data_IF_652680535777
#
_entry.id   IF_652680535777
#
_cell.length_a   1.000
_cell.length_b   1.000
_cell.length_c   1.000
_cell.angle_alpha   90.00
_cell.angle_beta   90.00
_cell.angle_gamma   90.00
#
_symmetry.space_group_name_H-M   'P 1'
#
loop_
_entity.id
_entity.type
_entity.pdbx_description
1 polymer ?
#
# COMPACT_ATOMS: atom_id res chain seq x y z
N UNK A 1 10.41 -20.40 16.54
CA UNK A 1 9.38 -20.15 15.37
C UNK A 1 9.71 -18.89 14.67
N UNK A 2 10.71 -18.65 13.76
CA UNK A 2 11.09 -17.14 12.96
C UNK A 2 11.19 -17.03 11.40
N UNK A 3 10.65 -18.22 11.26
CA UNK A 3 10.43 -18.48 9.30
C UNK A 3 9.08 -17.47 8.76
N UNK A 4 7.83 -17.02 9.02
CA UNK A 4 6.80 -17.38 8.30
C UNK A 4 6.72 -15.20 8.19
N UNK A 5 7.38 -14.58 8.76
CA UNK A 5 7.46 -13.38 8.81
C UNK A 5 8.09 -13.10 7.42
N UNK A 6 9.70 -13.76 7.21
CA UNK A 6 10.58 -13.60 6.14
C UNK A 6 9.97 -13.92 4.65
N UNK A 7 9.33 -15.14 4.92
CA UNK A 7 8.38 -15.03 3.02
C UNK A 7 7.62 -14.18 2.96
N UNK A 8 6.98 -14.10 3.77
CA UNK A 8 5.89 -13.20 3.16
C UNK A 8 6.08 -11.39 2.74
N UNK A 9 7.23 -10.98 3.50
CA UNK A 9 8.09 -9.66 3.06
C UNK A 9 8.48 -10.15 1.09
N UNK A 10 9.50 -11.14 1.66
CA UNK A 10 9.75 -11.95 0.01
C UNK A 10 8.94 -11.66 -1.03
N UNK A 11 7.87 -12.37 -0.66
CA UNK A 11 6.94 -12.66 -1.50
C UNK A 11 6.44 -11.34 -2.30
N UNK A 12 5.99 -10.78 -1.26
CA UNK A 12 5.56 -9.13 -2.13
C UNK A 12 6.03 -8.52 -2.75
N UNK A 13 7.49 -8.32 -2.64
CA UNK A 13 9.14 -7.73 -3.15
C UNK A 13 8.66 -8.19 -4.82
N UNK A 14 8.51 -9.13 -4.72
CA UNK A 14 8.47 -10.32 -6.00
C UNK A 14 7.50 -9.91 -6.89
N UNK A 15 6.39 -9.52 -6.46
CA UNK A 15 5.34 -9.02 -7.16
C UNK A 15 5.21 -7.83 -7.50
N UNK A 16 6.07 -6.78 -6.79
CA UNK A 16 5.96 -5.67 -7.41
C UNK A 16 6.77 -5.50 -8.02
N UNK A 17 8.13 -6.36 -8.36
CA UNK A 17 9.34 -6.63 -9.28
C UNK A 17 8.92 -6.70 -10.62
N UNK A 18 7.42 -7.74 -10.48
CA UNK A 18 7.09 -8.21 -11.46
C UNK A 18 5.89 -7.28 -12.72
N UNK A 19 5.42 -6.52 -11.71
CA UNK A 19 4.67 -5.44 -11.56
C UNK A 19 5.30 -4.29 -12.80
N UNK A 20 6.41 -3.94 -11.69
CA UNK A 20 7.68 -2.82 -12.64
C UNK A 20 8.03 -3.66 -14.28
N UNK A 21 8.25 -4.76 -13.65
CA UNK A 21 8.83 -5.36 -15.68
C UNK A 21 8.22 -5.12 -16.51
N UNK A 22 6.70 -5.55 -16.13
CA UNK A 22 5.76 -5.41 -17.36
C UNK A 22 5.10 -3.93 -17.24
N UNK A 23 5.54 -3.39 -16.54
CA UNK A 23 5.28 -1.75 -17.13
C UNK A 23 6.24 -1.17 -17.77
N UNK A 24 7.58 -1.60 -17.51
CA UNK A 24 8.49 -0.73 -18.77
C UNK A 24 8.49 -1.64 -20.09
N UNK A 25 8.32 -2.39 -19.97
CA UNK A 25 8.00 -3.75 -21.17
C UNK A 25 6.77 -2.72 -21.91
N UNK A 26 5.94 -2.57 -21.48
CA UNK A 26 4.38 -2.14 -22.04
C UNK A 26 4.62 -0.51 -22.43
N UNK A 27 5.39 0.18 -21.38
CA UNK A 27 5.53 1.97 -21.66
C UNK A 27 7.01 2.00 -21.48
N UNK A 28 8.23 2.36 -22.56
CA UNK A 28 9.37 2.41 -22.37
C UNK A 28 9.58 3.46 -21.49
N UNK A 29 9.20 4.71 -22.28
CA UNK A 29 8.82 6.22 -21.89
C UNK A 29 8.31 6.50 -20.23
N UNK A 30 8.17 5.17 -19.59
CA UNK A 30 7.13 5.46 -18.66
C UNK A 30 7.63 6.32 -17.52
N UNK A 31 7.33 7.32 -17.12
CA UNK A 31 7.72 8.49 -15.69
C UNK A 31 6.98 9.04 -14.99
N UNK A 32 5.53 8.18 -14.84
CA UNK A 32 4.97 9.25 -14.03
C UNK A 32 3.76 8.25 -13.91
N UNK A 33 3.59 7.40 -12.56
CA UNK A 33 2.12 6.37 -12.14
C UNK A 33 1.57 6.99 -11.41
N UNK A 34 0.05 6.78 -11.53
CA UNK A 34 -0.56 6.85 -10.96
C UNK A 34 -1.30 5.57 -10.02
N UNK A 35 -1.16 5.53 -9.37
CA UNK A 35 -1.62 4.66 -7.51
C UNK A 35 -2.72 4.83 -7.02
N UNK A 36 -4.10 4.25 -7.63
CA UNK A 36 -5.25 4.74 -7.13
C UNK A 36 -5.96 3.33 -6.29
N UNK A 37 -6.44 3.84 -5.39
CA UNK A 37 -7.85 3.27 -4.73
C UNK A 37 -8.91 2.94 -5.42
N UNK A 38 -9.58 1.54 -5.57
CA UNK A 38 -10.19 1.31 -6.06
C UNK A 38 -11.85 1.22 -5.66
N UNK A 39 -12.01 1.37 -4.13
CA UNK A 39 -12.84 2.14 -3.28
C UNK A 39 -12.25 2.65 -2.17
N UNK A 40 -12.98 3.94 -1.60
CA UNK A 40 -12.93 4.53 -0.04
C UNK A 40 -12.20 3.95 0.84
N UNK A 41 -12.51 2.76 0.67
CA UNK A 41 -12.19 1.44 2.00
C UNK A 41 -10.48 0.56 1.78
N UNK A 42 -9.86 1.27 0.51
CA UNK A 42 -8.58 1.17 -0.17
C UNK A 42 -7.34 2.09 0.15
N UNK A 43 -6.60 2.01 0.62
CA UNK A 43 -5.61 3.45 0.66
C UNK A 43 -4.01 2.35 -0.07
N UNK A 44 -4.31 3.12 -1.06
CA UNK A 44 -3.09 2.96 -1.94
C UNK A 44 -1.20 3.28 -1.56
N UNK A 45 -1.12 3.54 -0.88
CA UNK A 45 -0.20 4.58 -0.09
C UNK A 45 1.01 3.37 0.18
N UNK A 46 0.71 2.26 1.13
CA UNK A 46 1.42 0.92 1.41
C UNK A 46 2.12 0.50 0.00
N UNK A 47 1.20 0.12 -1.01
CA UNK A 47 1.37 -0.10 -2.38
C UNK A 47 2.45 0.51 -3.41
N UNK A 48 1.77 2.08 -3.11
CA UNK A 48 2.95 2.94 -3.80
C UNK A 48 4.44 2.57 -3.43
N UNK A 49 4.77 3.13 -2.20
CA UNK A 49 6.23 2.57 -1.11
C UNK A 49 6.69 1.37 -1.30
N UNK A 50 5.62 -0.05 -1.57
CA UNK A 50 6.23 -1.05 -1.51
C UNK A 50 7.00 -1.30 -3.04
N UNK A 51 6.46 -0.74 -4.31
CA UNK A 51 6.30 -0.37 -5.52
C UNK A 51 7.71 0.41 -6.09
N UNK A 52 7.47 1.69 -5.11
CA UNK A 52 8.80 2.38 -5.23
C UNK A 52 10.42 1.98 -4.43
N UNK A 53 9.67 0.94 -3.53
CA UNK A 53 11.08 0.09 -2.88
C UNK A 53 12.00 -1.37 -3.94
N UNK A 54 10.99 -1.67 -4.89
CA UNK A 54 10.90 -2.57 -5.73
C UNK A 54 11.80 -1.63 -7.14
N UNK A 55 11.39 -0.81 -7.49
CA UNK A 55 11.77 0.06 -8.59
C UNK A 55 13.49 0.57 -8.37
N UNK A 56 13.31 1.05 -6.82
CA UNK A 56 14.70 1.78 -6.69
C UNK A 56 15.57 0.45 -6.35
N UNK A 57 15.31 -0.90 -5.79
CA UNK A 57 15.97 -1.80 -6.16
C UNK A 57 16.43 -2.84 -7.24
N UNK A 58 15.44 -2.69 -8.52
CA UNK A 58 15.72 -3.45 -9.38
C UNK A 58 16.23 -2.85 -10.86
N UNK A 59 16.20 -1.37 -10.43
CA UNK A 59 16.67 -0.12 -11.78
C UNK A 59 17.56 0.94 -10.86
N UNK A 60 17.86 0.92 -9.89
CA UNK A 60 18.86 1.71 -9.21
C UNK A 60 18.48 3.34 -9.66
N UNK A 61 17.20 2.92 -9.65
CA UNK A 61 16.23 4.39 -9.58
C UNK A 61 15.96 5.26 -8.60
N UNK A 62 16.06 6.77 -9.17
CA UNK A 62 15.77 7.54 -7.82
C UNK A 62 14.20 7.75 -8.15
N UNK A 63 13.32 7.73 -6.92
CA UNK A 63 11.90 7.55 -7.00
C UNK A 63 10.92 9.17 -6.01
N UNK A 64 10.40 9.80 -6.76
CA UNK A 64 9.44 10.66 -5.89
C UNK A 64 8.10 10.14 -5.52
N UNK A 65 7.71 9.79 -4.28
CA UNK A 65 6.09 9.67 -4.21
C UNK A 65 5.31 10.48 -3.75
N UNK A 66 4.32 11.23 -4.51
CA UNK A 66 3.52 12.65 -4.14
C UNK A 66 1.95 11.72 -3.95
N UNK A 67 1.72 11.95 -2.49
CA UNK A 67 0.27 11.72 -1.73
C UNK A 67 -0.46 12.56 -1.53
N UNK A 68 -1.63 12.52 -2.54
CA UNK A 68 -2.53 13.72 -2.59
C UNK A 68 -3.32 13.88 -1.09
N UNK A 69 -3.91 14.99 -0.70
CA UNK A 69 -4.07 15.25 0.62
C UNK A 69 -5.76 14.58 0.32
N UNK A 70 -6.43 14.74 -0.85
CA UNK A 70 -7.58 13.51 -0.45
C UNK A 70 -7.03 11.76 -0.37
N UNK A 71 -6.14 11.53 -0.26
CA UNK A 71 -5.48 10.25 -0.41
C UNK A 71 -4.93 9.85 1.30
N UNK A 72 -5.02 11.21 2.22
CA UNK A 72 -4.28 10.85 3.21
C UNK A 72 -5.77 10.64 4.60
N UNK A 73 -6.00 9.26 4.54
CA UNK A 73 -7.18 9.02 5.99
C UNK A 73 -6.27 9.07 6.71
N UNK A 74 -5.30 8.66 7.56
CA UNK A 74 -4.80 8.92 9.24
C UNK A 74 -3.53 10.22 9.10
N UNK A 75 -3.61 11.23 8.21
CA UNK A 75 -2.73 12.86 8.47
C UNK A 75 -1.22 12.50 8.60
N UNK A 76 -1.16 11.03 9.10
CA UNK A 76 0.26 10.07 9.32
C UNK A 76 1.00 10.66 7.94
N UNK A 77 1.97 11.64 7.93
CA UNK A 77 3.08 11.23 7.08
C UNK A 77 3.62 10.09 6.61
N UNK A 78 3.69 9.76 5.22
CA UNK A 78 4.26 8.36 4.96
C UNK A 78 5.90 8.50 4.56
N UNK A 79 6.19 7.43 5.10
CA UNK A 79 7.97 7.79 5.28
C UNK A 79 8.32 6.83 4.56
N UNK A 80 9.44 6.45 3.54
CA UNK A 80 10.47 5.51 3.19
C UNK A 80 11.34 5.24 4.14
N UNK A 81 11.96 3.81 3.75
CA UNK A 81 13.40 3.38 4.69
C UNK A 81 14.27 3.70 3.71
N UNK A 82 13.89 4.29 2.18
CA UNK A 82 15.03 4.07 1.22
C UNK A 82 15.54 5.42 1.15
N UNK A 83 16.90 5.64 1.18
CA UNK A 83 17.42 6.90 1.07
C UNK A 83 16.85 8.02 -0.97
N UNK A 84 16.68 7.02 -1.42
CA UNK A 84 16.57 7.10 -3.25
C UNK A 84 14.90 7.55 -3.57
N UNK A 85 14.10 7.22 -2.05
CA UNK A 85 12.86 7.36 -2.34
C UNK A 85 12.32 8.45 -1.61
N UNK A 86 12.49 9.61 -2.14
CA UNK A 86 11.35 11.13 -1.86
C UNK A 86 10.33 10.85 -1.22
N UNK A 87 9.34 11.29 -0.26
CA UNK A 87 7.66 10.92 -0.06
C UNK A 87 7.35 12.45 -0.06
N UNK A 88 6.52 12.82 -0.49
CA UNK A 88 5.89 14.42 -0.12
C UNK A 88 4.18 14.26 0.10
N UNK A 89 4.11 14.34 1.51
CA UNK A 89 2.25 13.88 1.61
C UNK A 89 1.70 15.83 1.60
N UNK A 90 0.42 14.97 1.73
CA UNK A 90 -0.99 16.25 1.59
C UNK A 90 -0.87 17.38 0.45
N UNK A 91 -0.54 16.64 -0.98
CA UNK A 91 -0.49 17.70 -2.03
C UNK A 91 -1.77 17.91 -2.54
N UNK A 92 -2.00 19.06 -2.86
CA UNK A 92 -2.91 19.29 -4.10
C UNK A 92 -2.75 19.03 -5.67
N UNK A 93 -3.91 19.16 -6.28
CA UNK A 93 -3.58 18.47 -7.64
C UNK A 93 -2.59 19.59 -8.40
N UNK A 94 -2.82 20.42 -8.28
CA UNK A 94 -2.01 21.40 -8.51
C UNK A 94 -0.38 21.71 -8.44
N UNK A 95 -0.59 21.46 -7.10
CA UNK A 95 1.07 20.81 -6.35
C UNK A 95 1.70 19.73 -6.86
N UNK A 96 0.74 18.92 -7.43
CA UNK A 96 1.31 17.62 -7.80
C UNK A 96 1.60 17.52 -8.80
N UNK A 97 1.19 18.71 -10.04
CA UNK A 97 1.29 19.45 -11.49
C UNK A 97 2.62 20.11 -11.53
N UNK A 98 2.75 21.11 -10.52
CA UNK A 98 4.13 21.84 -10.19
C UNK A 98 5.02 20.86 -10.06
N UNK A 99 4.76 20.16 -9.48
CA UNK A 99 6.16 19.02 -8.77
C UNK A 99 6.75 18.25 -9.94
N UNK A 100 5.66 17.52 -10.80
CA UNK A 100 5.85 17.23 -11.82
C UNK A 100 6.47 17.65 -12.92
N UNK A 101 6.24 18.91 -13.27
CA UNK A 101 6.57 19.59 -13.89
C UNK A 101 8.96 20.13 -13.65
N UNK A 102 8.94 20.12 -12.77
CA UNK A 102 9.96 20.67 -11.64
C UNK A 102 11.00 19.62 -11.49
N UNK A 103 10.71 17.99 -11.31
CA UNK A 103 11.41 17.21 -10.89
C UNK A 103 11.47 16.64 -12.18
N UNK A 104 11.11 16.68 -13.69
CA UNK A 104 11.65 16.09 -14.70
C UNK A 104 12.96 15.43 -14.74
N UNK A 105 13.92 16.41 -14.50
CA UNK A 105 15.28 15.90 -14.81
C UNK A 105 16.03 15.76 -13.23
N UNK A 106 15.54 15.47 -12.03
CA UNK A 106 15.95 15.06 -11.19
C UNK A 106 15.78 13.49 -10.33
N UNK A 107 14.09 13.09 -10.81
CA UNK A 107 13.72 11.92 -10.61
C UNK A 107 13.73 10.91 -12.14
N UNK A 108 14.09 9.35 -11.63
CA UNK A 108 13.76 8.54 -12.70
C UNK A 108 12.51 8.26 -12.40
N UNK A 109 11.50 8.06 -11.74
CA UNK A 109 10.12 7.89 -11.60
C UNK A 109 9.64 8.75 -10.90
N UNK A 110 8.48 9.45 -11.15
CA UNK A 110 7.56 10.00 -9.90
C UNK A 110 6.00 8.75 -10.06
N UNK A 111 5.21 8.85 -8.40
CA UNK A 111 4.75 7.77 -8.05
C UNK A 111 3.37 8.80 -7.76
N UNK A 112 2.41 9.21 -7.97
CA UNK A 112 1.02 9.67 -7.49
C UNK A 112 -0.04 9.26 -6.91
N UNK A 113 -0.20 9.55 -5.52
CA UNK A 113 -1.06 8.37 -4.86
C UNK A 113 -2.65 8.85 -4.49
N UNK A 114 -3.18 8.28 -5.10
CA UNK A 114 -4.61 9.17 -5.29
C UNK A 114 -5.38 7.97 -4.57
N UNK A 115 -7.21 8.94 -3.78
CA UNK A 115 -8.00 7.73 -3.92
C UNK A 115 -8.76 7.52 -4.74
N UNK A 116 -9.74 6.97 -4.72
CA UNK A 116 -10.78 6.34 -5.03
C UNK A 116 -11.37 6.96 -6.57
N UNK A 117 -11.40 7.04 -7.53
CA UNK A 117 -11.76 7.74 -8.53
C UNK A 117 -12.94 8.65 -8.28
N UNK A 118 -14.04 7.72 -8.34
CA UNK A 118 -15.79 7.90 -7.85
C UNK A 118 -15.74 8.69 -6.28
N UNK A 119 -15.02 8.68 -5.95
CA UNK A 119 -14.67 9.40 -4.25
C UNK A 119 -13.96 10.49 -4.18
N UNK A 120 -13.00 10.72 -5.01
CA UNK A 120 -12.48 11.95 -5.33
C UNK A 120 -12.22 12.46 -6.61
N UNK A 121 -12.83 14.10 -7.06
CA UNK A 121 -11.91 14.61 -8.41
C UNK A 121 -10.25 14.63 -8.63
N UNK A 122 -10.19 14.41 -7.54
CA UNK A 122 -8.80 14.90 -7.27
C UNK A 122 -7.65 13.67 -8.05
N UNK A 123 -8.13 12.58 -7.90
CA UNK A 123 -8.05 11.59 -8.95
C UNK A 123 -8.31 11.71 -10.33
N UNK A 124 -9.14 11.80 -10.84
CA UNK A 124 -9.44 12.17 -12.12
C UNK A 124 -8.35 13.16 -12.44
N UNK A 125 -8.68 14.73 -11.63
CA UNK A 125 -7.60 15.69 -12.20
C UNK A 125 -5.59 15.99 -12.28
N UNK A 126 -5.47 14.67 -11.73
CA UNK A 126 -4.04 14.27 -11.88
C UNK A 126 -3.67 13.34 -12.98
N UNK A 127 -5.18 12.59 -13.22
CA UNK A 127 -4.76 11.11 -13.99
C UNK A 127 -4.42 12.11 -15.49
N UNK A 128 -4.67 12.81 -15.90
CA UNK A 128 -3.87 13.22 -16.92
C UNK A 128 -2.11 13.77 -17.66
N UNK A 129 -1.54 13.97 -15.90
CA UNK A 129 -0.43 13.76 -15.72
C UNK A 129 0.73 12.59 -15.35
N UNK A 130 -0.07 11.72 -15.73
CA UNK A 130 0.28 9.80 -15.70
C UNK A 130 0.28 9.60 -16.70
N UNK A 131 1.58 8.31 -17.13
CA UNK A 131 1.25 7.64 -18.21
C UNK A 131 0.91 6.28 -18.13
N UNK A 132 0.86 5.82 -16.59
CA UNK A 132 0.43 4.80 -16.66
C UNK A 132 -0.68 4.82 -15.26
N UNK A 133 -1.60 3.81 -15.11
CA UNK A 133 -2.26 3.69 -13.84
C UNK A 133 -2.54 2.52 -13.01
N UNK A 134 -1.93 2.42 -11.80
CA UNK A 134 -2.29 0.77 -10.87
C UNK A 134 -3.83 1.18 -10.25
N UNK A 135 -4.62 0.20 -10.17
CA UNK A 135 -5.52 0.03 -9.33
C UNK A 135 -5.69 -0.38 -8.18
N UNK A 136 -5.58 -0.24 -7.16
CA UNK A 136 -5.53 -1.17 -5.97
C UNK A 136 -6.37 -1.42 -5.21
N UNK A 137 -6.71 -2.53 -4.51
CA UNK A 137 -8.26 -3.45 -4.04
C UNK A 137 -7.63 -3.91 -3.36
N UNK A 138 -8.54 -4.03 -2.19
CA UNK A 138 -8.20 -5.21 -0.85
C UNK A 138 -9.51 -5.87 -0.83
N UNK A 139 -9.13 -7.24 -0.79
CA UNK A 139 -9.92 -8.83 -0.96
C UNK A 139 -10.58 -8.90 -0.17
N UNK A 140 -11.87 -8.96 -0.03
CA UNK A 140 -13.18 -9.58 0.87
C UNK A 140 -13.65 -7.52 1.33
N UNK A 141 -12.85 -6.68 1.12
CA UNK A 141 -13.23 -5.38 1.52
C UNK A 141 -13.50 -4.40 0.14
N UNK A 142 -13.15 -4.43 -0.75
CA UNK A 142 -13.72 -3.57 -2.25
C UNK A 142 -14.45 -4.49 -3.04
N UNK A 143 -16.09 -4.17 -3.48
CA UNK A 143 -16.84 -4.71 -4.25
C UNK A 143 -16.22 -4.35 -5.81
N UNK A 144 -16.85 -6.03 -6.52
CA UNK A 144 -16.22 -5.59 -7.48
C UNK A 144 -17.03 -4.59 -8.46
N UNK A 145 -18.18 -3.83 -8.49
CA UNK A 145 -18.85 -3.14 -8.92
C UNK A 145 -17.77 -1.81 -8.59
N UNK A 146 -17.49 -1.55 -7.26
CA UNK A 146 -16.99 -0.63 -7.31
C UNK A 146 -15.50 -0.50 -8.15
N UNK A 147 -14.56 -1.33 -7.91
CA UNK A 147 -14.05 -1.40 -8.89
C UNK A 147 -13.47 -1.46 -10.26
N UNK A 148 -14.63 -1.63 -10.60
CA UNK A 148 -15.08 -1.73 -12.26
C UNK A 148 -15.69 -0.49 -12.70
N UNK A 149 -16.17 0.15 -11.83
CA UNK A 149 -16.41 1.52 -11.55
C UNK A 149 -14.97 2.51 -12.06
N UNK A 150 -14.00 1.86 -10.99
CA UNK A 150 -13.08 2.99 -10.76
C UNK A 150 -12.06 2.57 -11.95
N UNK A 151 -12.30 1.67 -12.74
CA UNK A 151 -11.54 1.44 -13.70
C UNK A 151 -12.08 2.10 -15.00
N UNK A 152 -13.35 2.04 -15.13
CA UNK A 152 -13.94 2.60 -16.18
C UNK A 152 -14.19 4.17 -16.01
N UNK A 153 -13.97 5.05 -14.73
CA UNK A 153 -13.62 6.07 -14.50
C UNK A 153 -12.38 6.91 -14.90
N UNK A 154 -11.32 5.62 -14.80
CA UNK A 154 -9.92 6.54 -15.10
C UNK A 154 -9.66 5.66 -16.58
N UNK A 155 -10.48 4.79 -17.54
CA UNK A 155 -11.06 4.86 -18.87
C UNK A 155 -11.51 6.67 -19.85
N UNK A 156 -12.47 6.85 -18.96
CA UNK A 156 -12.81 8.11 -19.55
C UNK A 156 -11.96 9.11 -19.43
N UNK A 157 -11.04 9.03 -18.38
CA UNK A 157 -9.82 10.14 -18.16
C UNK A 157 -8.63 9.95 -19.98
N UNK A 158 -8.63 8.98 -20.49
CA UNK A 158 -7.38 8.18 -21.47
C UNK A 158 -6.41 7.43 -20.37
N UNK A 159 -6.57 7.16 -19.30
CA UNK A 159 -5.52 6.56 -18.47
C UNK A 159 -6.31 5.41 -17.96
N UNK A 160 -5.90 4.30 -19.19
CA UNK A 160 -6.56 2.93 -18.22
C UNK A 160 -6.26 2.24 -17.49
N UNK A 161 -6.31 1.74 -16.51
CA UNK A 161 -5.64 0.79 -15.24
C UNK A 161 -4.58 -0.33 -16.55
N UNK A 162 -3.23 -0.02 -16.34
CA UNK A 162 -2.05 -1.14 -16.71
C UNK A 162 -2.18 -2.47 -16.11
N UNK A 163 -2.10 -1.81 -14.48
CA UNK A 163 -2.01 -3.41 -13.50
C UNK A 163 -3.42 -2.79 -12.69
N UNK A 164 -3.75 -4.08 -12.04
CA UNK A 164 -4.19 -4.11 -10.73
C UNK A 164 -3.39 -5.01 -9.29
N UNK A 165 -3.59 -4.51 -8.43
CA UNK A 165 -2.95 -5.20 -7.13
C UNK A 165 -4.24 -5.43 -6.61
N UNK A 166 -3.96 -6.79 -6.38
CA UNK A 166 -5.26 -7.17 -4.98
C UNK A 166 -4.42 -7.36 -4.03
N UNK A 167 -4.76 -6.38 -2.65
CA UNK A 167 -4.02 -7.09 -1.32
C UNK A 167 -5.06 -7.57 -0.43
N UNK A 168 -4.37 -9.03 -0.02
CA UNK A 168 -4.95 -10.07 0.76
C UNK A 168 -5.30 -8.94 2.35
N UNK A 169 -6.61 -9.92 2.70
CA UNK A 169 -7.55 -9.13 3.83
C UNK A 169 -6.13 -9.55 5.02
N UNK A 170 -5.50 -9.14 5.87
CA UNK A 170 -4.64 -8.65 6.98
C UNK A 170 -5.61 -10.77 7.51
N UNK A 171 -4.67 -11.36 7.60
CA UNK A 171 -4.73 -12.47 8.11
C UNK A 171 -5.61 -12.24 9.50
N UNK A 172 -7.10 -12.51 10.07
CA UNK A 172 -7.71 -12.68 11.17
C UNK A 172 -6.50 -13.68 12.54
N UNK A 173 -6.01 -12.81 12.79
CA UNK A 173 -4.92 -13.84 14.15
C UNK A 173 -6.04 -14.31 14.51
N UNK A 174 -5.95 -15.80 13.94
CA UNK A 174 -6.60 -17.05 15.43
C UNK A 174 -6.47 -16.72 16.37
N UNK A 175 -7.05 -16.72 17.44
CA UNK A 175 -7.19 -16.20 18.65
C UNK A 175 -6.06 -17.31 19.15
N UNK A 176 -5.22 -16.97 19.68
CA UNK A 176 -4.03 -17.54 20.56
C UNK A 176 -5.13 -18.38 21.61
N UNK A 177 -4.78 -19.62 21.57
CA UNK A 177 -5.28 -19.97 22.77
C UNK A 177 -4.65 -20.23 23.89
N UNK A 178 -5.63 -19.05 25.07
CA UNK A 178 -5.00 -18.55 25.98
C UNK A 178 -3.85 -19.51 26.74
N UNK A 179 -2.64 -19.87 27.33
CA UNK A 179 -2.05 -20.92 28.02
C UNK A 179 -3.01 -21.36 29.03
N UNK A 180 -3.36 -22.61 28.98
CA UNK A 180 -3.99 -23.02 29.84
C UNK A 180 -3.54 -22.62 31.36
N UNK A 181 -4.35 -22.36 32.10
CA UNK A 181 -4.33 -21.74 33.64
C UNK A 181 -3.81 -23.22 34.51
N UNK A 182 -2.32 -23.00 34.96
CA UNK A 182 -2.06 -24.38 35.59
C UNK A 182 -3.21 -24.69 36.69
N UNK A 183 -3.97 -25.76 36.59
CA UNK A 183 -4.40 -26.39 37.68
C UNK A 183 -3.73 -26.50 38.74
N UNK A 184 -4.72 -25.39 39.88
CA UNK A 184 -4.14 -25.55 41.19
C UNK A 184 -3.63 -27.12 41.54
N UNK A 185 -2.64 -27.90 41.98
CA UNK A 185 -1.98 -29.02 42.12
C UNK A 185 -2.82 -29.54 43.73
N UNK A 186 -3.43 -30.03 43.64
CA UNK A 186 -4.38 -30.72 45.01
C UNK A 186 -3.54 -31.25 46.28
N UNK A 187 -2.23 -30.82 45.59
CA UNK A 187 -1.17 -30.88 47.28
C UNK A 187 -1.09 -29.54 47.95
N UNK A 188 -1.67 -28.80 47.29
CA UNK A 188 -1.77 -27.10 48.37
C UNK A 188 -3.31 -27.11 49.65
N UNK A 189 -3.95 -28.48 49.44
CA UNK A 189 -4.93 -28.31 49.88
C UNK A 189 -4.66 -28.85 51.77
N UNK A 190 -3.33 -29.45 51.60
CA UNK A 190 -3.11 -30.38 53.19
C UNK A 190 -2.40 -29.24 53.97
N UNK A 191 -1.52 -28.12 53.54
CA UNK A 191 -0.76 -27.19 54.78
C UNK A 191 -1.53 -26.52 55.54
N UNK A 192 -2.96 -26.23 55.08
CA UNK A 192 -3.60 -24.99 55.81
C UNK A 192 -4.41 -25.25 56.94
N UNK A 193 -4.77 -26.74 57.02
CA UNK A 193 -5.10 -27.89 57.57
C UNK A 193 -4.30 -28.26 58.93
N UNK A 194 -3.19 -27.98 59.03
CA UNK A 194 -1.99 -28.56 60.19
C UNK A 194 -2.03 -27.17 61.00
N UNK A 195 -1.90 -26.47 60.50
CA UNK A 195 -2.02 -24.61 61.27
C UNK A 195 -2.94 -24.15 62.59
N UNK A 196 -4.01 -24.99 62.70
CA UNK A 196 -5.20 -25.12 63.13
C UNK A 196 -5.14 -25.81 64.67
N UNK A 197 -4.28 -26.55 64.56
CA UNK A 197 -4.20 -27.62 66.14
C UNK A 197 -2.92 -27.61 66.56
N UNK A 198 -2.24 -26.69 66.98
CA UNK A 198 -1.35 -26.49 68.01
C UNK A 198 -1.72 -25.18 68.39
#
# INVERSE_FOLDING_TARGET
MLGARRHRGSRADASYAVIWANLRKRYPDLRTLLVAGASRRDDPTATALALSDAIVRFDNATVLVMVLDSAMQDRREPESASPSVTVIGALSPDQVRIALSNQRDTVDVSIVVAPAPQTAVDCIAVAGAADAAILVATAGRTPSAEATLAAELLRQTGLPPAAAVLLGAPARRSPQPAPARPRPSAAQGQAIAELRRA
#
